data_IF_477609119397
#
_entry.id   IF_477609119397
#
_cell.length_a   1.000
_cell.length_b   1.000
_cell.length_c   1.000
_cell.angle_alpha   90.00
_cell.angle_beta   90.00
_cell.angle_gamma   90.00
#
_symmetry.space_group_name_H-M   'P 1'
#
loop_
_entity.id
_entity.type
_entity.pdbx_description
1 polymer ?
#
# COMPACT_ATOMS: atom_id res chain seq x y z
N UNK A 1 24.79 -10.98 -9.30
CA UNK A 1 23.55 -10.28 -9.71
C UNK A 1 22.35 -10.80 -8.90
N UNK A 2 21.82 -9.63 -8.10
CA UNK A 2 20.45 -9.95 -7.75
C UNK A 2 19.27 -10.15 -8.94
N UNK A 3 18.98 -11.42 -8.56
CA UNK A 3 17.63 -11.13 -10.30
C UNK A 3 16.29 -10.08 -9.78
N UNK A 4 16.11 -9.75 -10.80
CA UNK A 4 14.88 -8.74 -11.01
C UNK A 4 14.25 -9.04 -11.71
N UNK A 5 13.79 -9.98 -11.92
CA UNK A 5 12.42 -10.58 -12.71
C UNK A 5 11.40 -10.60 -11.38
N UNK A 6 10.22 -10.88 -11.89
CA UNK A 6 8.75 -10.66 -10.96
C UNK A 6 9.25 -11.87 -10.02
N UNK A 7 9.02 -13.05 -10.56
CA UNK A 7 9.13 -14.20 -9.82
C UNK A 7 10.19 -14.17 -8.59
N UNK A 8 11.18 -13.71 -8.58
CA UNK A 8 12.41 -14.15 -7.39
C UNK A 8 12.05 -13.11 -6.54
N UNK A 9 11.74 -11.56 -7.32
CA UNK A 9 11.50 -10.32 -6.49
C UNK A 9 9.97 -10.36 -5.52
N UNK A 10 9.20 -11.16 -5.89
CA UNK A 10 7.68 -11.39 -5.21
C UNK A 10 8.11 -12.56 -4.11
N UNK A 11 8.97 -13.38 -4.62
CA UNK A 11 9.10 -14.08 -3.56
C UNK A 11 9.92 -13.79 -2.55
N UNK A 12 11.17 -13.59 -3.02
CA UNK A 12 11.62 -12.81 -1.94
C UNK A 12 11.10 -11.59 -0.69
N UNK A 13 9.90 -10.67 -1.35
CA UNK A 13 9.33 -9.64 -0.74
C UNK A 13 8.08 -10.65 0.29
N UNK A 14 7.46 -11.69 -0.74
CA UNK A 14 6.57 -12.73 0.16
C UNK A 14 7.14 -13.34 1.12
N UNK A 15 8.59 -14.20 1.35
CA UNK A 15 9.61 -14.56 2.36
C UNK A 15 9.80 -13.38 3.63
N UNK A 16 9.93 -12.27 3.02
CA UNK A 16 10.47 -11.08 4.29
C UNK A 16 8.57 -10.77 5.07
N UNK A 17 7.60 -10.20 4.28
CA UNK A 17 6.18 -10.40 5.15
C UNK A 17 6.06 -11.96 6.20
N UNK A 18 6.39 -12.99 5.75
CA UNK A 18 5.84 -14.35 6.24
C UNK A 18 7.03 -14.77 7.20
N UNK A 19 8.47 -13.64 7.29
CA UNK A 19 9.01 -13.57 8.66
C UNK A 19 9.72 -11.79 9.41
N UNK A 20 8.69 -11.68 9.94
CA UNK A 20 9.34 -10.12 9.99
C UNK A 20 9.76 -10.24 11.28
N UNK A 21 10.45 -9.26 11.48
CA UNK A 21 11.20 -8.80 13.26
C UNK A 21 10.46 -8.13 14.09
N UNK A 22 10.06 -8.62 14.82
CA UNK A 22 9.45 -8.58 16.42
C UNK A 22 7.87 -8.05 16.54
N UNK A 23 7.34 -8.97 15.69
CA UNK A 23 5.74 -8.81 15.80
C UNK A 23 5.49 -10.25 15.26
N UNK A 24 4.55 -10.19 15.20
CA UNK A 24 3.62 -11.45 14.45
C UNK A 24 3.46 -11.12 12.85
N UNK A 25 3.44 -12.56 11.61
CA UNK A 25 3.36 -12.01 10.12
C UNK A 25 1.72 -11.88 9.98
N UNK A 26 2.02 -11.01 9.05
CA UNK A 26 0.57 -10.31 8.28
C UNK A 26 -0.45 -11.08 8.48
N UNK A 27 -0.43 -12.53 8.02
CA UNK A 27 -1.54 -13.04 8.33
C UNK A 27 -1.98 -13.72 9.62
N UNK A 28 -1.62 -13.50 10.76
CA UNK A 28 -1.85 -13.95 12.12
C UNK A 28 -2.74 -11.96 12.53
N UNK A 29 -2.11 -10.82 12.25
CA UNK A 29 -2.87 -9.89 11.94
C UNK A 29 -3.87 -9.41 11.41
N UNK A 30 -4.23 -10.09 10.23
CA UNK A 30 -5.34 -10.05 9.31
C UNK A 30 -6.64 -11.14 9.82
N UNK A 31 -7.70 -10.94 8.98
CA UNK A 31 -8.58 -11.76 9.19
C UNK A 31 -9.93 -11.56 8.77
N UNK A 32 -10.96 -12.36 8.63
CA UNK A 32 -11.89 -12.05 8.21
C UNK A 32 -12.82 -10.38 8.99
N UNK A 33 -13.62 -9.52 8.16
CA UNK A 33 -14.18 -8.55 8.67
C UNK A 33 -13.15 -7.16 9.25
N UNK A 34 -11.62 -7.24 9.46
CA UNK A 34 -11.17 -6.22 9.31
C UNK A 34 -10.83 -5.88 8.57
N UNK A 35 -10.49 -4.17 8.27
CA UNK A 35 -10.46 -3.35 7.23
C UNK A 35 -8.87 -3.38 7.15
N UNK A 36 -8.17 -2.90 6.33
CA UNK A 36 -6.99 -2.90 5.88
C UNK A 36 -6.59 -1.33 5.18
N UNK A 37 -5.74 -0.55 5.77
CA UNK A 37 -5.02 0.45 4.37
C UNK A 37 -3.81 0.35 4.10
N UNK A 38 -3.40 -0.13 2.91
CA UNK A 38 -1.99 0.23 2.31
C UNK A 38 -1.76 1.12 1.93
N UNK A 39 -0.52 2.23 3.06
CA UNK A 39 -0.23 3.20 2.43
C UNK A 39 1.05 3.35 1.25
N UNK A 40 0.70 4.09 0.42
CA UNK A 40 1.71 3.62 -1.17
C UNK A 40 2.00 5.13 -1.22
N UNK A 41 3.57 5.25 -1.56
CA UNK A 41 4.52 6.91 -2.06
C UNK A 41 3.90 6.85 -2.89
N UNK A 42 3.77 8.26 -3.40
CA UNK A 42 3.39 8.63 -4.26
C UNK A 42 4.15 8.81 -5.68
N UNK A 43 4.10 9.34 -6.79
CA UNK A 43 5.25 8.94 -8.01
C UNK A 43 6.64 9.95 -8.24
N UNK A 44 6.40 10.61 -7.30
CA UNK A 44 8.64 11.03 -6.71
C UNK A 44 8.92 10.00 -6.55
N UNK A 45 8.75 8.90 -5.60
CA UNK A 45 9.16 7.87 -4.88
C UNK A 45 9.31 6.72 -6.08
N UNK A 46 10.07 6.08 -6.04
CA UNK A 46 10.65 4.77 -6.48
C UNK A 46 10.36 4.66 -8.03
N UNK A 47 10.37 3.67 -8.77
CA UNK A 47 9.90 3.44 -10.43
C UNK A 47 8.96 2.79 -10.42
N UNK A 48 8.32 3.13 -12.08
CA UNK A 48 7.29 2.80 -12.23
C UNK A 48 7.00 1.76 -13.35
N UNK A 49 8.47 0.90 -13.34
CA UNK A 49 8.56 -0.52 -14.14
C UNK A 49 7.47 -1.69 -13.82
N UNK A 50 7.62 -2.29 -14.61
CA UNK A 50 6.55 -3.69 -14.02
C UNK A 50 7.14 -4.13 -12.80
N UNK A 51 8.05 -4.60 -12.47
CA UNK A 51 8.96 -5.34 -11.10
C UNK A 51 9.43 -3.93 -10.06
N UNK A 52 8.02 -2.86 -10.42
CA UNK A 52 8.64 -1.88 -9.15
C UNK A 52 8.36 -2.12 -7.84
N UNK A 53 9.22 -2.18 -6.79
CA UNK A 53 8.55 -2.20 -5.42
C UNK A 53 7.30 -2.64 -5.09
N UNK A 54 6.81 -1.02 -5.34
CA UNK A 54 5.23 -1.14 -4.84
C UNK A 54 4.32 -2.21 -5.42
N UNK A 55 4.78 -2.05 -6.54
CA UNK A 55 3.76 -3.44 -7.71
C UNK A 55 4.07 -4.80 -6.61
N UNK A 56 5.00 -5.28 -6.92
CA UNK A 56 5.54 -6.42 -5.89
C UNK A 56 5.55 -6.41 -4.52
N UNK A 57 5.10 -5.63 -3.75
CA UNK A 57 4.90 -5.13 -2.02
C UNK A 57 3.28 -5.63 -1.85
N UNK A 58 2.78 -4.45 -3.03
CA UNK A 58 1.41 -4.85 -2.83
C UNK A 58 0.47 -6.05 -2.94
N UNK A 59 1.16 -6.45 -3.82
CA UNK A 59 0.76 -7.50 -4.63
C UNK A 59 1.00 -8.82 -3.47
N UNK A 60 2.08 -8.73 -3.02
CA UNK A 60 2.17 -10.16 -1.92
C UNK A 60 1.96 -9.83 -0.50
N UNK A 61 1.41 -8.49 -0.44
CA UNK A 61 0.35 -7.76 1.20
C UNK A 61 -0.90 -8.49 0.81
N UNK A 62 -1.12 -7.67 -0.64
CA UNK A 62 -2.37 -8.35 -0.70
C UNK A 62 -2.99 -10.38 -0.74
N UNK A 63 -2.14 -11.05 -1.13
CA UNK A 63 -2.37 -12.61 -1.12
C UNK A 63 -2.15 -13.04 0.08
N UNK A 64 -1.35 -12.57 0.94
CA UNK A 64 -1.50 -12.76 2.08
C UNK A 64 -2.98 -12.28 2.99
N UNK A 65 -3.27 -11.00 2.40
CA UNK A 65 -4.38 -10.63 3.27
C UNK A 65 -5.91 -11.60 2.83
N UNK A 66 -5.76 -11.53 1.80
CA UNK A 66 -6.63 -12.54 1.12
C UNK A 66 -6.82 -14.06 1.56
N UNK A 67 -5.34 -14.58 1.93
CA UNK A 67 -5.56 -15.88 2.14
C UNK A 67 -6.12 -15.76 3.47
N UNK A 68 -5.83 -14.99 4.84
CA UNK A 68 -6.28 -14.73 5.42
C UNK A 68 -7.64 -14.56 6.17
N UNK A 69 -8.43 -14.55 4.87
CA UNK A 69 -10.05 -13.72 4.80
C UNK A 69 -10.49 -12.58 4.87
N UNK A 70 -9.34 -11.83 4.63
CA UNK A 70 -9.74 -10.30 4.21
C UNK A 70 -10.36 -10.55 3.03
N UNK A 71 -11.61 -9.44 2.62
CA UNK A 71 -12.35 -9.75 1.73
C UNK A 71 -12.01 -8.05 0.84
N UNK A 72 -11.72 -8.25 -0.64
CA UNK A 72 -11.56 -6.98 -1.69
C UNK A 72 -11.68 -5.61 -0.86
N UNK A 73 -13.36 -5.90 -0.97
CA UNK A 73 -13.78 -4.48 -0.47
C UNK A 73 -13.71 -3.69 0.83
N UNK A 74 -12.94 -4.79 1.62
CA UNK A 74 -12.36 -3.79 2.91
C UNK A 74 -10.79 -3.46 2.68
N UNK A 75 -10.58 -3.58 1.79
CA UNK A 75 -9.09 -3.08 1.73
C UNK A 75 -9.21 -1.40 0.95
N UNK A 76 -8.37 -0.67 1.26
CA UNK A 76 -7.91 0.60 0.52
C UNK A 76 -6.52 1.00 0.38
N UNK A 77 -6.66 1.82 -0.59
CA UNK A 77 -5.01 2.07 -1.63
C UNK A 77 -4.71 3.71 -0.84
N UNK A 78 -4.27 3.75 -0.61
CA UNK A 78 -4.30 5.32 -0.11
C UNK A 78 -2.67 5.81 -0.26
N UNK A 79 -2.39 6.76 -1.38
CA UNK A 79 -1.38 7.65 -1.61
C UNK A 79 -0.81 7.99 -0.62
N UNK A 80 0.10 8.11 0.29
CA UNK A 80 1.03 9.37 0.82
C UNK A 80 1.83 10.27 0.39
N UNK A 81 1.15 11.49 -0.65
CA UNK A 81 1.62 12.17 -1.04
C UNK A 81 2.40 13.32 -0.24
N UNK A 82 2.10 13.68 0.95
CA UNK A 82 2.49 14.44 1.92
C UNK A 82 2.33 16.32 1.76
N UNK A 83 3.06 16.80 1.40
CA UNK A 83 2.38 18.06 0.85
C UNK A 83 2.54 18.16 -0.81
N UNK A 84 2.94 17.16 -1.49
CA UNK A 84 2.67 17.20 -2.89
C UNK A 84 1.11 16.97 -3.56
N UNK A 85 0.71 17.52 -4.70
CA UNK A 85 -0.37 17.15 -5.17
C UNK A 85 -0.99 15.92 -4.86
N UNK A 86 -2.33 15.77 -4.57
CA UNK A 86 -2.58 14.77 -5.14
C UNK A 86 -2.68 13.50 -6.45
N UNK A 87 -2.44 12.47 -6.67
CA UNK A 87 -2.19 11.84 -7.39
C UNK A 87 -3.25 11.84 -8.49
N UNK A 88 -2.56 12.49 -9.75
CA UNK A 88 -3.93 12.09 -10.83
C UNK A 88 -4.26 10.38 -11.20
N UNK A 89 -5.47 10.48 -11.57
CA UNK A 89 -5.83 8.96 -12.34
C UNK A 89 -4.92 8.39 -13.35
N UNK A 90 -4.09 9.31 -14.22
CA UNK A 90 -3.16 8.89 -14.96
C UNK A 90 -1.78 8.14 -14.14
N UNK A 91 -1.27 9.08 -13.12
CA UNK A 91 -0.27 8.62 -12.40
C UNK A 91 -0.41 7.44 -10.99
N UNK A 92 -1.92 7.07 -10.52
CA UNK A 92 -2.18 6.12 -9.93
C UNK A 92 -2.22 4.63 -10.50
N UNK A 93 -2.55 4.83 -12.43
CA UNK A 93 -2.53 3.78 -13.06
C UNK A 93 -1.19 3.49 -13.31
N UNK A 94 -0.11 4.21 -13.54
CA UNK A 94 1.03 4.08 -13.92
C UNK A 94 1.58 3.38 -12.79
N UNK A 95 1.76 4.05 -11.37
CA UNK A 95 1.88 3.51 -10.34
C UNK A 95 1.99 2.03 -9.59
N UNK A 96 0.87 1.52 -10.06
CA UNK A 96 0.09 0.54 -9.76
C UNK A 96 0.06 -0.51 -10.92
N UNK A 97 0.11 0.00 -11.72
CA UNK A 97 0.04 -0.98 -13.30
C UNK A 97 -1.64 -1.54 -13.25
N UNK A 98 -1.98 -2.14 -14.58
CA UNK A 98 -3.36 -2.25 -15.02
C UNK A 98 -4.23 -3.59 -14.26
N UNK A 99 -3.48 -4.35 -13.12
CA UNK A 99 -3.82 -4.94 -12.56
C UNK A 99 -4.69 -4.93 -11.28
N UNK A 100 -3.38 -3.75 -10.85
CA UNK A 100 -4.28 -3.44 -9.11
C UNK A 100 -4.82 -2.01 -9.37
N UNK A 101 -4.81 -1.22 -10.85
CA UNK A 101 -5.54 -0.63 -10.70
C UNK A 101 -7.05 -0.94 -11.25
N UNK A 102 -6.70 -1.59 -11.59
CA UNK A 102 -8.09 -2.38 -12.77
C UNK A 102 -9.05 -3.24 -11.34
N UNK A 103 -8.38 -3.23 -10.42
CA UNK A 103 -8.83 -4.17 -9.02
C UNK A 103 -9.58 -2.84 -7.90
N UNK A 104 -9.08 -1.82 -7.99
CA UNK A 104 -9.56 -1.21 -6.65
C UNK A 104 -10.14 0.37 -7.33
N UNK A 105 -9.88 0.78 -9.11
CA UNK A 105 -10.27 2.10 -9.12
C UNK A 105 -11.38 2.04 -9.44
N UNK A 106 -12.17 0.88 -9.83
CA UNK A 106 -13.64 0.91 -10.44
C UNK A 106 -14.53 0.67 -9.17
N UNK A 107 -14.13 0.56 -7.65
CA UNK A 107 -14.60 0.30 -6.83
C UNK A 107 -14.41 1.40 -5.90
N UNK A 108 -13.57 2.38 -6.35
CA UNK A 108 -13.43 3.47 -5.50
C UNK A 108 -12.49 3.33 -4.51
N UNK A 109 -11.64 2.46 -4.25
CA UNK A 109 -10.81 1.99 -3.05
C UNK A 109 -9.66 2.66 -3.48
N UNK A 110 -9.41 4.14 -3.93
CA UNK A 110 -8.20 3.98 -4.59
C UNK A 110 -8.36 5.92 -4.19
N UNK A 111 -7.06 6.18 -3.37
CA UNK A 111 -7.46 7.73 -2.80
C UNK A 111 -6.07 8.19 -2.61
N UNK A 112 -5.98 9.71 -2.64
CA UNK A 112 -4.49 10.20 -2.05
C UNK A 112 -5.05 10.66 -0.55
N UNK A 113 -3.79 10.80 0.08
CA UNK A 113 -3.98 11.68 1.46
C UNK A 113 -3.85 13.39 0.86
N UNK A 114 -4.65 13.80 1.45
CA UNK A 114 -4.74 15.54 1.69
C UNK A 114 -4.28 16.15 3.10
N UNK A 115 -2.99 17.20 3.57
CA UNK A 115 -2.49 17.94 4.23
C UNK A 115 -3.23 18.73 4.82
N UNK A 116 -4.24 19.21 3.66
CA UNK A 116 -4.88 20.36 4.20
C UNK A 116 -6.39 20.44 3.67
N UNK A 117 -6.85 18.91 4.05
CA UNK A 117 -7.91 18.82 4.31
C UNK A 117 -8.33 18.37 5.79
N UNK A 118 -8.72 19.33 6.58
CA UNK A 118 -8.93 19.58 8.33
C UNK A 118 -9.83 18.78 8.29
N UNK A 119 -11.08 17.93 7.42
CA UNK A 119 -12.37 17.48 8.09
C UNK A 119 -11.71 16.07 7.98
N UNK A 120 -10.57 15.73 7.17
CA UNK A 120 -10.45 14.22 7.77
C UNK A 120 -8.76 14.00 8.01
N UNK A 121 -8.95 15.14 8.96
CA UNK A 121 -7.38 15.11 9.48
C UNK A 121 -7.52 14.41 11.24
N UNK A 122 -6.99 13.61 11.80
CA UNK A 122 -7.82 13.87 13.49
C UNK A 122 -6.33 14.24 14.00
N UNK A 123 -6.46 14.89 15.20
CA UNK A 123 -5.16 14.98 16.02
C UNK A 123 -4.83 13.88 16.93
N UNK A 124 -3.81 13.32 17.31
CA UNK A 124 -3.05 11.94 17.46
C UNK A 124 -2.33 12.58 19.12
N UNK A 125 -2.04 13.91 19.19
CA UNK A 125 -1.32 14.43 20.13
C UNK A 125 -0.26 15.22 19.77
N UNK A 126 0.89 15.10 20.87
CA UNK A 126 1.95 15.88 20.54
C UNK A 126 3.39 14.53 20.35
N UNK A 127 4.10 14.82 19.86
CA UNK A 127 5.37 14.54 19.21
C UNK A 127 6.36 14.43 21.21
N UNK A 128 7.15 13.85 20.67
CA UNK A 128 8.33 14.15 22.10
C UNK A 128 8.75 15.58 21.91
N UNK A 129 9.02 16.36 21.17
CA UNK A 129 9.48 17.64 20.82
C UNK A 129 8.08 18.67 21.25
N UNK A 130 7.28 18.26 21.01
CA UNK A 130 5.88 19.05 21.31
C UNK A 130 5.44 19.33 20.13
N UNK A 131 5.73 18.98 18.97
CA UNK A 131 4.78 19.12 17.69
C UNK A 131 3.67 18.69 17.85
N UNK A 132 2.85 18.99 17.47
CA UNK A 132 1.69 18.05 16.84
C UNK A 132 1.18 17.69 15.50
#
# INVERSE_FOLDING_TARGET
VCPTDWDSLYAATLASIRNPIGMPPLKELAGPGKSVVIVIPDIVKGGNQPTSHRKVAIRACLDELYAAGVEQKDVLLLFSNGLHPRATVAEMQTILGPELFGEFYPTGQITSHDSEDYDHLVDLGYTAQGTT
#
